data_IF_330527393129
#
_entry.id   IF_330527393129
#
_cell.length_a   1.000
_cell.length_b   1.000
_cell.length_c   1.000
_cell.angle_alpha   90.00
_cell.angle_beta   90.00
_cell.angle_gamma   90.00
#
_symmetry.space_group_name_H-M   'P 1'
#
loop_
_entity.id
_entity.type
_entity.pdbx_description
1 polymer ?
#
# COMPACT_ATOMS: atom_id res chain seq x y z
N UNK A 1 6.05 59.61 14.29
CA UNK A 1 4.36 59.87 13.82
C UNK A 1 3.59 58.72 12.76
N UNK A 2 2.78 58.18 13.26
CA UNK A 2 1.41 58.16 13.49
C UNK A 2 0.90 57.54 12.11
N UNK A 3 0.20 56.47 12.28
CA UNK A 3 -0.94 56.02 13.26
C UNK A 3 -1.36 54.73 12.86
N UNK A 4 -1.44 53.86 14.29
CA UNK A 4 -2.24 52.48 14.47
C UNK A 4 -4.05 52.74 14.45
N UNK A 5 -4.42 51.82 13.53
CA UNK A 5 -5.23 52.00 13.52
C UNK A 5 -6.00 50.29 13.29
N UNK A 6 -6.45 49.69 14.37
CA UNK A 6 -7.12 48.09 14.51
C UNK A 6 -8.14 48.78 13.94
N UNK A 7 -8.27 47.48 12.79
CA UNK A 7 -9.83 47.43 12.01
C UNK A 7 -9.81 45.79 12.51
N UNK A 8 -10.98 45.41 13.44
CA UNK A 8 -11.78 44.13 13.36
C UNK A 8 -12.67 43.66 12.41
N UNK A 9 -12.96 42.12 12.24
CA UNK A 9 -14.20 41.67 11.62
C UNK A 9 -13.44 41.51 9.85
N UNK A 10 -13.94 40.33 9.73
CA UNK A 10 -14.75 39.31 9.52
C UNK A 10 -13.83 37.68 9.37
N UNK A 11 -14.88 36.91 9.90
CA UNK A 11 -14.89 35.24 9.70
C UNK A 11 -15.60 35.34 8.65
N UNK A 12 -14.87 34.25 7.80
CA UNK A 12 -15.50 33.76 6.44
C UNK A 12 -15.19 32.25 6.71
N UNK A 13 -16.24 31.24 7.47
CA UNK A 13 -16.05 30.10 7.35
C UNK A 13 -17.27 29.64 6.94
N UNK A 14 -16.70 28.84 5.61
CA UNK A 14 -17.81 28.04 4.94
C UNK A 14 -16.92 27.43 3.44
N UNK A 15 -16.82 26.17 3.58
CA UNK A 15 -17.28 25.20 2.74
C UNK A 15 -16.03 24.83 1.35
N UNK A 16 -14.69 24.55 2.32
CA UNK A 16 -13.93 23.75 1.12
C UNK A 16 -14.09 22.48 1.55
N UNK A 17 -14.48 21.98 0.02
CA UNK A 17 -14.77 20.40 -0.03
C UNK A 17 -13.20 20.18 -0.19
N UNK A 18 -12.67 19.71 1.24
CA UNK A 18 -11.53 18.73 0.66
C UNK A 18 -11.74 17.49 0.54
N UNK A 19 -11.27 16.98 -0.39
CA UNK A 19 -11.30 15.55 -0.92
C UNK A 19 -10.92 15.28 0.10
N UNK A 20 -11.98 13.62 0.80
CA UNK A 20 -11.63 13.06 1.69
C UNK A 20 -10.64 12.06 1.18
N UNK A 21 -9.31 12.57 1.25
CA UNK A 21 -7.96 11.41 1.39
C UNK A 21 -8.76 10.35 2.15
N UNK A 22 -8.85 9.23 1.72
CA UNK A 22 -9.21 8.08 2.40
C UNK A 22 -7.40 7.65 3.38
N UNK A 23 -7.57 8.27 4.36
CA UNK A 23 -6.37 7.66 5.15
C UNK A 23 -6.68 6.12 5.55
N UNK A 24 -6.01 5.33 4.62
CA UNK A 24 -6.25 3.99 5.14
C UNK A 24 -5.07 3.74 6.81
N UNK A 25 -6.68 3.62 7.68
CA UNK A 25 -6.39 3.46 8.87
C UNK A 25 -5.37 2.53 8.99
N UNK A 26 -4.06 2.67 9.97
CA UNK A 26 -3.09 2.40 9.60
C UNK A 26 -3.48 0.68 10.92
N UNK A 27 -3.39 -0.69 10.42
CA UNK A 27 -3.41 -1.48 11.31
C UNK A 27 -2.62 -1.67 12.73
N UNK A 28 -3.29 -1.21 13.51
CA UNK A 28 -2.97 -1.59 15.13
C UNK A 28 -2.71 -2.72 15.73
N UNK A 29 -2.73 -4.14 14.66
CA UNK A 29 -2.97 -5.26 15.31
C UNK A 29 -1.49 -5.70 15.09
N UNK A 30 -0.99 -6.39 16.39
CA UNK A 30 0.62 -7.03 16.02
C UNK A 30 1.15 -7.45 15.23
N UNK A 31 2.32 -7.52 15.04
CA UNK A 31 2.75 -7.79 13.54
C UNK A 31 3.32 -9.38 13.67
N UNK A 32 2.85 -10.30 13.09
CA UNK A 32 2.88 -11.76 12.55
C UNK A 32 4.21 -12.07 12.27
N UNK A 33 5.67 -11.56 12.46
CA UNK A 33 6.63 -11.42 12.39
C UNK A 33 7.39 -10.45 12.36
N UNK A 34 8.59 -10.94 13.13
CA UNK A 34 9.60 -9.69 12.96
C UNK A 34 11.14 -10.68 12.43
N UNK A 35 11.64 -9.63 11.26
CA UNK A 35 13.05 -10.65 10.50
C UNK A 35 14.37 -9.44 10.56
N UNK A 36 14.81 -9.85 11.35
CA UNK A 36 16.10 -8.62 11.75
C UNK A 36 15.54 -6.81 12.25
N UNK A 37 14.76 -7.15 13.11
CA UNK A 37 14.48 -6.05 13.46
C UNK A 37 13.03 -5.58 12.52
N UNK A 38 12.64 -6.15 11.80
CA UNK A 38 11.85 -5.22 10.54
C UNK A 38 10.38 -5.97 10.82
N UNK A 39 9.39 -5.28 11.22
CA UNK A 39 8.10 -6.33 11.50
C UNK A 39 7.41 -6.92 10.11
N UNK A 40 7.04 -8.13 10.01
CA UNK A 40 5.66 -8.33 9.02
C UNK A 40 4.75 -7.67 9.74
N UNK A 41 3.98 -6.99 9.21
CA UNK A 41 2.43 -6.37 9.27
C UNK A 41 1.07 -7.20 8.89
N UNK A 42 0.45 -7.80 10.01
CA UNK A 42 -0.74 -8.39 9.34
C UNK A 42 -1.07 -8.20 8.44
N UNK A 43 -1.39 -7.14 7.54
CA UNK A 43 -1.93 -6.41 6.47
C UNK A 43 -1.29 -6.99 4.91
N UNK A 44 0.17 -6.69 5.38
CA UNK A 44 1.20 -7.59 4.39
C UNK A 44 0.97 -8.94 3.93
N UNK A 45 0.79 -9.36 5.23
CA UNK A 45 0.77 -11.30 5.39
C UNK A 45 -0.67 -11.73 4.83
N UNK A 46 -1.95 -11.17 5.08
CA UNK A 46 -2.59 -11.21 4.68
C UNK A 46 -2.91 -10.80 2.89
N UNK A 47 -2.79 -9.81 2.47
CA UNK A 47 -2.10 -9.42 0.78
C UNK A 47 -1.20 -10.56 0.34
N UNK A 48 -0.60 -11.22 0.80
CA UNK A 48 0.45 -12.23 0.59
C UNK A 48 -0.73 -13.35 0.61
N UNK A 49 -0.82 -13.41 1.62
CA UNK A 49 -2.17 -15.12 1.41
C UNK A 49 -2.89 -15.03 0.21
N UNK A 50 -3.42 -13.74 0.26
CA UNK A 50 -4.52 -13.72 -0.57
C UNK A 50 -3.90 -14.05 -1.95
N UNK A 51 -2.97 -13.50 -2.41
CA UNK A 51 -2.06 -13.75 -3.65
C UNK A 51 -1.83 -14.90 -3.69
N UNK A 52 -1.56 -15.83 -3.23
CA UNK A 52 -0.75 -16.88 -3.49
C UNK A 52 -1.96 -17.94 -3.35
N UNK A 53 -3.29 -17.55 -2.74
CA UNK A 53 -4.12 -18.41 -2.17
C UNK A 53 -5.29 -18.05 -2.90
N UNK A 54 -6.00 -17.16 -2.96
CA UNK A 54 -7.24 -16.63 -3.68
C UNK A 54 -8.11 -16.68 -2.16
N UNK A 55 -7.52 -17.19 -0.95
CA UNK A 55 -8.49 -16.93 0.07
C UNK A 55 -7.79 -15.82 1.06
N UNK A 56 -8.25 -16.04 2.40
CA UNK A 56 -7.75 -15.16 3.55
C UNK A 56 -7.05 -16.15 4.59
N UNK A 57 -6.34 -16.05 5.11
CA UNK A 57 -5.55 -16.37 6.45
C UNK A 57 -6.57 -17.37 7.37
N UNK A 58 -7.38 -16.87 7.47
CA UNK A 58 -7.88 -17.28 8.45
C UNK A 58 -9.44 -18.63 7.99
N UNK A 59 -8.91 -19.26 6.79
CA UNK A 59 -9.75 -20.05 5.51
C UNK A 59 -8.57 -20.63 5.59
N UNK A 60 -7.63 -21.02 5.86
CA UNK A 60 -6.19 -21.75 5.78
C UNK A 60 -5.94 -22.89 7.00
N UNK A 61 -5.57 -23.90 7.06
CA UNK A 61 -5.24 -24.70 8.12
C UNK A 61 -4.29 -23.82 8.71
N UNK A 62 -3.70 -24.09 9.96
CA UNK A 62 -2.54 -23.57 10.96
C UNK A 62 -1.27 -24.46 10.11
N UNK A 63 -1.26 -25.38 9.52
CA UNK A 63 0.05 -25.68 8.66
C UNK A 63 0.52 -25.02 7.47
N UNK A 64 -1.20 -24.60 6.82
CA UNK A 64 -0.56 -23.66 6.01
C UNK A 64 -0.61 -22.50 5.82
N UNK A 65 -1.17 -21.89 7.19
CA UNK A 65 -0.61 -20.22 7.33
C UNK A 65 0.82 -20.41 7.98
N UNK A 66 1.21 -21.43 9.05
CA UNK A 66 2.75 -21.69 8.89
C UNK A 66 3.68 -21.83 7.87
N UNK A 67 3.60 -22.65 7.04
CA UNK A 67 4.15 -22.30 5.11
C UNK A 67 4.34 -21.71 4.64
N UNK A 68 3.19 -20.97 4.89
CA UNK A 68 3.50 -19.34 3.72
C UNK A 68 4.02 -17.96 4.52
N UNK A 69 3.87 -17.90 5.96
CA UNK A 69 4.85 -17.22 7.00
C UNK A 69 6.20 -17.84 6.64
N UNK A 70 6.70 -18.86 6.52
CA UNK A 70 7.81 -19.30 6.13
C UNK A 70 8.70 -18.99 5.02
N UNK A 71 7.81 -19.10 4.05
CA UNK A 71 7.83 -18.70 2.76
C UNK A 71 8.31 -16.85 2.38
N UNK A 72 7.53 -16.55 2.94
CA UNK A 72 7.69 -14.90 3.41
C UNK A 72 8.90 -14.39 4.18
N UNK A 73 8.94 -15.20 5.08
CA UNK A 73 10.25 -14.69 5.72
C UNK A 73 11.40 -15.03 5.30
N UNK A 74 11.35 -16.07 4.35
CA UNK A 74 12.59 -16.90 3.23
C UNK A 74 12.78 -15.48 2.40
N UNK A 75 11.76 -15.49 1.63
CA UNK A 75 12.32 -14.42 0.72
C UNK A 75 12.26 -13.03 1.23
N UNK A 76 12.41 -12.48 2.41
CA UNK A 76 12.64 -11.00 3.33
C UNK A 76 14.18 -11.55 3.11
N UNK A 77 14.29 -12.45 3.74
CA UNK A 77 16.04 -12.42 3.79
C UNK A 77 16.51 -12.64 2.65
N UNK A 78 16.35 -13.68 1.56
CA UNK A 78 16.59 -13.33 -0.10
C UNK A 78 17.04 -11.77 -0.49
N UNK A 79 15.89 -11.20 0.04
CA UNK A 79 16.01 -9.68 -0.41
C UNK A 79 16.73 -8.97 0.32
N UNK A 80 16.77 -9.40 1.63
CA UNK A 80 17.86 -8.19 2.57
C UNK A 80 19.52 -8.86 2.12
N UNK A 81 19.58 -10.21 1.35
CA UNK A 81 21.35 -10.58 1.03
C UNK A 81 21.01 -9.71 0.14
N UNK A 82 20.26 -9.90 -1.01
CA UNK A 82 20.54 -9.20 -2.47
C UNK A 82 20.88 -7.54 -2.35
N UNK A 83 20.37 -7.00 -0.84
CA UNK A 83 20.68 -5.65 -1.03
C UNK A 83 22.01 -5.26 -0.22
N UNK A 84 22.27 -6.14 1.02
CA UNK A 84 23.79 -6.36 1.37
C UNK A 84 24.56 -6.19 0.01
N UNK A 85 24.13 -7.10 -0.73
CA UNK A 85 25.35 -7.30 -1.93
C UNK A 85 25.45 -6.37 -3.21
N UNK A 86 24.30 -5.61 -3.07
CA UNK A 86 23.93 -4.34 -3.87
C UNK A 86 23.58 -4.68 -4.96
N UNK A 87 22.83 -6.13 -5.35
CA UNK A 87 22.20 -6.75 -6.52
C UNK A 87 20.97 -5.78 -7.17
N UNK A 88 20.41 -5.09 -6.05
CA UNK A 88 19.39 -4.35 -5.85
C UNK A 88 19.41 -3.29 -6.45
N UNK A 89 20.73 -2.63 -6.67
CA UNK A 89 21.59 -1.47 -7.24
C UNK A 89 22.18 -1.65 -8.52
N UNK A 90 22.23 -2.60 -9.08
CA UNK A 90 22.76 -3.18 -10.04
C UNK A 90 22.09 -2.56 -11.22
N UNK A 91 22.34 -2.38 -12.93
CA UNK A 91 21.53 -1.29 -13.59
C UNK A 91 20.50 -2.20 -14.04
N UNK A 92 20.43 -3.21 -14.50
CA UNK A 92 19.38 -4.79 -14.86
C UNK A 92 18.49 -4.60 -13.84
N UNK A 93 18.99 -4.69 -12.48
CA UNK A 93 17.61 -4.93 -11.77
C UNK A 93 17.34 -3.55 -11.26
N UNK A 94 17.96 -2.95 -10.90
CA UNK A 94 17.40 -1.49 -10.59
C UNK A 94 16.32 -1.17 -12.08
N UNK A 95 16.79 -0.83 -12.83
CA UNK A 95 15.82 -0.58 -14.42
C UNK A 95 14.05 -2.00 -14.16
N UNK A 96 14.85 -3.17 -13.88
CA UNK A 96 13.46 -4.08 -13.49
C UNK A 96 12.59 -3.95 -12.63
N UNK A 97 13.30 -3.29 -11.33
CA UNK A 97 12.26 -2.95 -10.12
C UNK A 97 11.55 -1.64 -10.08
N UNK A 98 11.97 -0.58 -10.94
CA UNK A 98 11.80 0.70 -11.19
C UNK A 98 10.30 0.64 -12.42
N UNK A 99 10.73 -0.03 -13.64
CA UNK A 99 9.31 -0.89 -14.66
C UNK A 99 8.27 -1.19 -14.00
N UNK A 100 9.14 -2.53 -13.01
CA UNK A 100 7.93 -3.13 -12.05
C UNK A 100 7.35 -2.30 -11.32
N UNK A 101 7.56 -1.32 -10.49
CA UNK A 101 6.49 0.13 -9.98
C UNK A 101 5.91 0.49 -10.70
N UNK A 102 6.38 1.14 -12.31
CA UNK A 102 5.32 1.66 -12.78
C UNK A 102 4.38 1.21 -13.17
N UNK A 103 4.33 0.05 -13.66
CA UNK A 103 2.98 -1.32 -14.37
C UNK A 103 2.23 -1.35 -13.10
N UNK A 104 2.76 -1.32 -11.36
CA UNK A 104 2.00 -1.71 -10.61
C UNK A 104 1.03 -0.10 -9.96
N UNK A 105 1.74 1.02 -10.12
CA UNK A 105 1.17 2.31 -10.50
C UNK A 105 0.02 2.29 -11.51
N UNK A 106 0.25 2.10 -12.45
CA UNK A 106 -0.63 1.99 -13.92
C UNK A 106 -1.75 1.56 -13.73
N UNK A 107 -1.26 -0.04 -13.02
CA UNK A 107 -2.61 -0.85 -12.38
C UNK A 107 -3.38 -0.15 -11.40
N UNK A 108 -3.35 0.15 -10.28
CA UNK A 108 -3.98 1.13 -9.40
C UNK A 108 -4.53 2.25 -9.89
N UNK A 109 -4.22 3.20 -10.82
CA UNK A 109 -4.93 4.53 -11.30
C UNK A 109 -5.87 3.23 -12.09
N UNK A 110 -5.45 2.94 -12.99
CA UNK A 110 -7.20 1.97 -13.80
C UNK A 110 -8.37 1.30 -13.03
N UNK A 111 -7.71 0.51 -11.84
CA UNK A 111 -8.33 0.05 -11.17
C UNK A 111 -9.31 1.32 -10.29
N UNK A 112 -8.48 2.38 -9.97
CA UNK A 112 -9.49 3.45 -9.17
C UNK A 112 -10.34 4.02 -10.80
N UNK A 113 -9.93 4.34 -11.43
CA UNK A 113 -10.46 4.68 -12.84
C UNK A 113 -12.08 4.29 -13.17
N UNK A 114 -12.00 2.77 -13.09
CA UNK A 114 -12.87 1.89 -13.41
C UNK A 114 -14.04 1.85 -12.78
N UNK A 115 -13.49 1.59 -11.18
CA UNK A 115 -14.47 1.53 -10.30
C UNK A 115 -15.23 2.92 -10.18
N UNK A 116 -15.42 4.12 -10.64
CA UNK A 116 -15.78 5.15 -10.64
C UNK A 116 -16.68 5.51 -11.84
N UNK A 117 -16.83 4.52 -13.01
CA UNK A 117 -17.50 4.75 -13.89
C UNK A 117 -18.13 3.26 -14.31
N UNK A 118 -18.57 2.61 -14.00
CA UNK A 118 -19.88 1.62 -14.24
C UNK A 118 -20.59 1.98 -16.10
N UNK A 119 -20.01 1.14 -16.85
CA UNK A 119 -20.50 1.30 -17.87
C UNK A 119 -22.28 1.40 -18.24
N UNK A 120 -22.80 2.62 -18.74
CA UNK A 120 -24.05 2.27 -18.96
C UNK A 120 -24.87 1.33 -19.35
N UNK A 121 -26.12 0.91 -19.28
CA UNK A 121 -26.77 -0.36 -19.70
C UNK A 121 -27.18 -0.04 -21.47
N UNK A 122 -26.71 1.17 -21.56
CA UNK A 122 -26.63 1.37 -23.35
C UNK A 122 -25.21 1.09 -24.05
N UNK A 123 -24.41 1.27 -23.40
CA UNK A 123 -23.06 0.64 -23.48
C UNK A 123 -22.65 -1.03 -23.16
N UNK A 124 -23.54 -1.35 -22.96
CA UNK A 124 -23.51 -3.14 -22.79
C UNK A 124 -24.58 -3.65 -23.38
N UNK A 125 -25.52 -2.78 -24.22
CA UNK A 125 -26.13 -3.92 -25.08
C UNK A 125 -26.28 -4.52 -26.66
#
# INVERSE_FOLDING_TARGET
>A
MNHSRILLVALAAVGGCQPKSAVTTADTSPPVATVNGSPISRGFYEFYIKGITSKSSGELTAQQRDLALDNLIRARLVAEQAAKEGLDKSSDTASMLELSRLNVLQQAVSDRYLKDRKPSEQELR
#
